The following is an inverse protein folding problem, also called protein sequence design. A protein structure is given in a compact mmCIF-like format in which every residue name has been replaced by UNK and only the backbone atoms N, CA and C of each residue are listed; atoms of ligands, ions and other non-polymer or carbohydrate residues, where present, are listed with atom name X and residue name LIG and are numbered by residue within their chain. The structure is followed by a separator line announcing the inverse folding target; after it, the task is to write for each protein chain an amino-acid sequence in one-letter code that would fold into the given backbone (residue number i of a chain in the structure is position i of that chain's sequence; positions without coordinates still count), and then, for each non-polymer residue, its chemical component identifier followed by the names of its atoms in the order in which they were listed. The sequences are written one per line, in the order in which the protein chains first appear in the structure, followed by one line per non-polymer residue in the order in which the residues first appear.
data_IF_938616838731
#
_entry.id   IF_938616838731
#
_cell.length_a   1.000
_cell.length_b   1.000
_cell.length_c   1.000
_cell.angle_alpha   90.00
_cell.angle_beta   90.00
_cell.angle_gamma   90.00
#
_symmetry.space_group_name_H-M   'P 1'
#
loop_
_entity.id
_entity.type
_entity.pdbx_description
1 polymer ?
#
# COMPACT_ATOMS: atom_id res chain seq x y z
N UNK A 1 7.39 14.02 15.99
CA UNK A 1 7.36 13.00 15.29
C UNK A 1 7.69 13.88 13.87
N UNK A 2 8.93 12.91 13.53
CA UNK A 2 9.66 14.19 11.90
C UNK A 2 8.34 13.69 10.94
N UNK A 3 8.35 14.82 10.75
CA UNK A 3 7.27 15.14 9.64
C UNK A 3 7.92 15.94 8.66
N UNK A 4 9.41 14.85 8.14
CA UNK A 4 9.66 14.12 6.80
C UNK A 4 9.06 14.34 5.71
N UNK A 5 8.53 15.08 5.24
CA UNK A 5 7.68 14.83 4.07
C UNK A 5 8.71 13.88 3.19
N UNK A 6 8.06 12.89 2.10
CA UNK A 6 9.10 12.08 1.53
C UNK A 6 9.68 12.69 0.40
N UNK A 7 10.86 12.13 0.31
CA UNK A 7 11.59 12.43 -1.12
C UNK A 7 10.76 11.85 -2.30
N UNK A 8 11.60 12.35 -3.44
CA UNK A 8 11.25 11.98 -4.88
C UNK A 8 11.31 10.55 -4.97
N UNK A 9 12.49 10.09 -4.16
CA UNK A 9 13.31 8.41 -4.31
C UNK A 9 12.70 8.10 -3.16
N UNK A 10 11.75 8.04 -2.30
CA UNK A 10 10.97 7.38 -1.61
C UNK A 10 9.93 7.38 -2.12
N UNK A 11 9.68 7.90 -2.64
CA UNK A 11 8.14 7.85 -3.35
C UNK A 11 8.31 7.09 -4.70
N UNK A 12 8.97 7.49 -5.41
CA UNK A 12 9.71 6.08 -6.63
C UNK A 12 10.01 4.45 -6.35
N UNK A 13 10.45 4.34 -4.80
CA UNK A 13 10.67 2.98 -4.17
C UNK A 13 9.19 2.46 -3.74
N UNK A 14 8.73 3.26 -3.43
CA UNK A 14 7.40 2.85 -2.70
C UNK A 14 6.24 2.44 -3.86
N UNK A 15 6.32 3.33 -5.00
CA UNK A 15 5.65 3.17 -6.40
C UNK A 15 5.95 1.67 -6.75
N UNK A 16 7.94 1.68 -6.88
CA UNK A 16 8.01 0.52 -7.33
C UNK A 16 7.30 -0.85 -6.64
N UNK A 17 7.59 -0.95 -5.26
CA UNK A 17 7.07 -1.97 -4.84
C UNK A 17 5.80 -2.14 -4.43
N UNK A 18 4.92 -1.06 -4.73
CA UNK A 18 3.62 -1.32 -3.81
C UNK A 18 2.65 -1.46 -5.88
N UNK A 19 3.62 -1.34 -6.96
CA UNK A 19 3.76 -1.95 -8.17
C UNK A 19 3.70 -3.39 -8.25
N UNK A 20 4.60 -3.91 -7.64
CA UNK A 20 5.03 -5.29 -7.32
C UNK A 20 4.48 -6.59 -6.37
N UNK A 21 4.25 -5.21 -5.24
CA UNK A 21 3.62 -5.97 -4.07
C UNK A 21 2.02 -5.71 -3.60
N UNK A 22 2.19 -4.73 -3.88
CA UNK A 22 0.57 -4.03 -3.52
C UNK A 22 -0.72 -4.69 -4.07
N UNK A 23 -1.71 -4.59 -3.04
CA UNK A 23 -2.72 -4.82 -3.52
C UNK A 23 -3.56 -3.87 -3.21
N UNK A 24 -4.66 -3.37 -4.07
CA UNK A 24 -5.26 -2.30 -4.01
C UNK A 24 -6.83 -2.88 -4.08
N UNK A 25 -7.37 -2.09 -3.65
CA UNK A 25 -8.99 -3.00 -3.44
C UNK A 25 -9.92 -1.65 -2.69
N UNK A 26 -11.23 -2.25 -3.09
CA UNK A 26 -12.37 -0.91 -2.69
C UNK A 26 -12.90 -2.50 -1.88
N UNK A 27 -13.23 -2.20 -0.49
CA UNK A 27 -14.45 -3.18 0.12
C UNK A 27 -15.71 -1.99 -0.10
N UNK A 28 -16.56 -2.95 0.54
CA UNK A 28 -17.92 -2.23 0.55
C UNK A 28 -18.03 -0.66 0.63
N UNK A 29 -17.52 -0.47 1.76
CA UNK A 29 -17.29 0.84 2.91
C UNK A 29 -16.01 1.83 2.19
N UNK A 30 -14.97 1.48 1.95
CA UNK A 30 -13.98 1.86 1.50
C UNK A 30 -12.72 1.36 0.91
N UNK A 31 -12.03 2.57 0.10
CA UNK A 31 -10.86 2.05 -0.66
C UNK A 31 -9.30 1.45 0.13
N UNK A 32 -9.08 0.88 -0.31
CA UNK A 32 -8.03 0.13 1.23
C UNK A 32 -6.35 -0.17 -0.45
N UNK A 33 -5.52 0.19 0.50
CA UNK A 33 -3.91 -0.36 -0.37
C UNK A 33 -3.49 -0.54 0.71
N UNK A 34 -2.94 -2.59 0.66
CA UNK A 34 -2.47 -3.18 1.35
C UNK A 34 -1.13 -3.81 0.73
N UNK A 35 0.00 -4.26 1.35
CA UNK A 35 1.30 -5.32 1.34
C UNK A 35 1.39 -6.25 2.22
N UNK A 36 1.57 -7.82 1.89
CA UNK A 36 2.19 -8.41 2.89
C UNK A 36 3.43 -8.50 2.37
N UNK A 37 4.56 -8.95 3.44
CA UNK A 37 5.60 -9.46 3.29
C UNK A 37 5.98 -10.27 4.84
N UNK A 38 6.74 -11.53 4.12
CA UNK A 38 7.43 -12.03 5.84
C UNK A 38 8.42 -11.35 6.14
N UNK A 39 9.76 -10.69 5.26
CA UNK A 39 10.12 -9.43 5.58
C UNK A 39 9.64 -8.29 6.42
N UNK A 40 9.85 -7.72 7.66
CA UNK A 40 9.38 -6.54 8.11
C UNK A 40 9.53 -4.91 7.41
N UNK A 41 10.85 -5.19 7.26
CA UNK A 41 11.65 -3.79 6.83
C UNK A 41 10.82 -3.37 5.47
N UNK A 42 10.59 -3.57 4.83
CA UNK A 42 10.07 -2.99 3.70
C UNK A 42 8.43 -2.33 4.04
N UNK A 43 7.97 -2.97 4.78
CA UNK A 43 6.57 -2.48 5.43
C UNK A 43 6.53 -1.07 6.26
N UNK A 44 7.75 -1.38 7.17
CA UNK A 44 8.18 0.32 8.13
C UNK A 44 8.74 0.94 6.70
N UNK A 45 9.53 1.11 6.05
CA UNK A 45 9.95 1.78 5.18
C UNK A 45 7.99 2.26 4.58
N UNK A 46 7.55 1.50 4.16
CA UNK A 46 5.97 1.98 3.39
C UNK A 46 5.30 3.29 4.74
N UNK A 47 5.40 2.28 5.94
CA UNK A 47 4.77 3.05 7.46
C UNK A 47 5.46 4.53 7.78
N UNK A 48 7.02 4.60 7.35
CA UNK A 48 7.86 5.69 7.31
C UNK A 48 7.19 6.92 6.16
N UNK A 49 6.66 6.45 5.09
CA UNK A 49 6.54 7.21 3.83
C UNK A 49 4.99 7.95 4.32
N UNK A 50 4.57 7.04 4.10
CA UNK A 50 2.71 7.00 4.30
C UNK A 50 2.12 6.96 5.61
N UNK A 51 1.98 6.33 6.67
CA UNK A 51 2.08 6.33 7.78
C UNK A 51 1.03 4.52 7.69
N UNK A 52 0.03 4.03 8.35
CA UNK A 52 -1.05 3.38 8.18
C UNK A 52 -0.25 2.44 9.57
N UNK A 53 -1.11 1.23 9.39
CA UNK A 53 -0.94 0.26 10.71
C UNK A 53 0.31 -0.74 10.15
N UNK A 54 0.70 -1.58 10.83
CA UNK A 54 1.65 -2.81 9.82
C UNK A 54 0.69 -4.03 11.19
N UNK A 55 0.38 -4.99 10.54
CA UNK A 55 -0.78 -6.47 11.15
C UNK A 55 0.58 -7.65 11.10
N UNK A 56 0.55 -8.14 12.61
CA UNK A 56 1.09 -9.36 12.28
C UNK A 56 0.07 -10.38 11.70
N UNK A 57 0.14 -11.97 10.88
CA UNK A 57 -0.44 -12.11 10.63
C UNK A 57 -0.24 -13.90 10.71
N UNK A 58 -1.52 -14.38 11.16
CA UNK A 58 -1.20 -16.00 11.32
C UNK A 58 -0.91 -16.51 10.10
N UNK A 59 0.05 -17.60 10.12
CA UNK A 59 0.29 -18.41 8.70
C UNK A 59 -0.82 -18.87 8.50
N UNK A 60 -1.33 -19.07 7.38
CA UNK A 60 -2.35 -19.84 6.56
C UNK A 60 -2.53 -21.37 6.69
N UNK A 61 -0.94 -22.16 7.00
CA UNK A 61 -1.11 -23.48 6.87
C UNK A 61 0.52 -23.41 8.22
N UNK A 62 0.70 -24.71 9.23
CA UNK A 62 1.83 -24.56 9.91
C UNK A 62 3.04 -24.33 9.11
N UNK A 63 3.19 -24.78 8.12
CA UNK A 63 4.34 -24.81 7.92
C UNK A 63 5.00 -23.32 6.80
N UNK A 64 3.97 -22.35 6.88
CA UNK A 64 4.35 -21.27 6.21
C UNK A 64 4.57 -20.35 7.83
N UNK A 65 6.12 -19.21 7.13
CA UNK A 65 6.35 -18.69 7.73
C UNK A 65 5.47 -17.09 8.38
N UNK A 66 5.19 -16.86 9.11
CA UNK A 66 4.49 -15.72 9.79
C UNK A 66 4.66 -14.56 8.58
N UNK A 67 3.80 -13.74 8.37
CA UNK A 67 3.64 -12.45 7.77
C UNK A 67 3.40 -11.11 8.22
N UNK A 68 3.95 -10.19 7.40
CA UNK A 68 3.05 -9.17 8.02
C UNK A 68 2.75 -8.33 7.19
N UNK A 69 1.34 -7.48 7.60
CA UNK A 69 -0.21 -6.97 6.78
C UNK A 69 0.62 -5.18 6.82
N UNK A 70 0.57 -4.89 5.96
CA UNK A 70 0.55 -3.24 5.99
C UNK A 70 -0.75 -2.54 5.02
N UNK A 71 -0.80 -1.78 5.72
CA UNK A 71 -2.33 -1.33 5.27
C UNK A 71 -2.81 0.10 5.79
N UNK A 72 -3.39 0.85 4.42
CA UNK A 72 -4.00 1.97 4.28
C UNK A 72 -5.32 1.98 4.24
N UNK A 73 -5.79 2.59 5.06
CA UNK A 73 -7.84 2.94 4.68
C UNK A 73 -8.40 4.06 3.87
N UNK A 74 -9.35 3.97 3.23
CA UNK A 74 -9.98 5.12 2.96
C UNK A 74 -9.24 6.75 2.01
N UNK A 75 -9.34 7.46 3.30
CA UNK A 75 -8.88 8.99 2.67
C UNK A 75 -7.13 8.85 2.49
N UNK A 76 -6.93 7.63 3.05
CA UNK A 76 -5.07 7.58 3.26
C UNK A 76 -4.65 6.69 2.28
N UNK A 77 -5.95 5.58 2.19
CA UNK A 77 -5.60 4.69 0.48
C UNK A 77 -5.33 5.98 -0.95
N UNK A 78 -6.68 6.39 -0.60
CA UNK A 78 -6.45 7.43 -1.97
C UNK A 78 -5.65 8.72 -2.03
N UNK A 79 -4.79 9.03 -0.89
CA UNK A 79 -4.07 10.13 -0.55
C UNK A 79 -2.58 9.08 -0.96
N UNK A 80 -2.42 7.65 -0.82
CA UNK A 80 -1.61 6.77 -1.24
C UNK A 80 -1.48 6.92 -2.56
N UNK A 81 -2.43 6.73 -3.03
CA UNK A 81 -2.52 6.34 -5.27
C UNK A 81 -2.01 7.45 -5.17
N UNK A 82 -2.85 8.75 -5.02
CA UNK A 82 -2.53 9.83 -5.97
C UNK A 82 -1.66 10.36 -5.91
N UNK A 83 -0.44 10.36 -4.58
CA UNK A 83 1.24 10.68 -4.88
C UNK A 83 1.72 9.33 -5.85
N UNK A 84 1.70 8.33 -6.02
CA UNK A 84 2.55 7.52 -6.70
C UNK A 84 1.61 7.22 -8.26
N UNK A 85 0.68 7.59 -8.18
CA UNK A 85 -0.15 7.50 -9.75
C UNK A 85 0.65 7.49 -10.93
N UNK A 86 1.27 8.78 -11.07
CA UNK A 86 1.80 8.95 -12.10
C UNK A 86 3.36 8.10 -12.44
N UNK A 87 3.66 7.61 -11.48
CA UNK A 87 5.02 6.12 -11.67
C UNK A 87 4.20 4.77 -11.94
N UNK A 88 2.97 4.83 -11.56
CA UNK A 88 2.54 3.37 -11.81
C UNK A 88 2.30 3.00 -13.13
N UNK A 89 2.19 1.58 -13.83
CA UNK A 89 2.00 0.86 -15.20
C UNK A 89 0.48 1.56 -15.37
N UNK A 90 0.02 1.44 -16.67
CA UNK A 90 -1.14 1.68 -17.51
C UNK A 90 -2.04 1.05 -16.95
N UNK A 91 -1.10 -0.75 -16.58
CA UNK A 91 -2.13 -1.89 -15.79
C UNK A 91 -2.72 -1.53 -14.32
N UNK A 92 -2.02 -0.89 -13.53
CA UNK A 92 -2.24 -0.70 -12.35
C UNK A 92 -2.62 0.96 -11.74
N UNK A 93 -2.76 1.88 -13.22
CA UNK A 93 -3.73 3.08 -12.88
C UNK A 93 -4.81 2.51 -13.38
N UNK A 94 -4.97 1.62 -14.19
CA UNK A 94 -6.93 1.48 -14.29
C UNK A 94 -7.14 0.86 -13.19
N UNK A 95 -6.17 -0.80 -12.51
CA UNK A 95 -7.05 -0.78 -11.02
C UNK A 95 -6.85 0.42 -9.84
N UNK A 96 -6.46 1.23 -10.34
CA UNK A 96 -5.91 2.44 -9.04
C UNK A 96 -7.48 3.31 -9.27
N UNK A 97 -7.65 3.35 -10.71
CA UNK A 97 -8.87 3.83 -11.13
C UNK A 97 -10.48 3.41 -10.71
N UNK A 98 -10.53 1.76 -10.58
CA UNK A 98 -11.59 1.31 -10.34
C UNK A 98 -12.18 1.66 -9.06
N UNK A 99 -10.75 2.13 -7.81
CA UNK A 99 -10.50 1.95 -6.63
C UNK A 99 -10.91 3.85 -6.32
N UNK A 100 -10.02 4.92 -6.92
CA UNK A 100 -10.41 5.65 -6.42
C UNK A 100 -11.97 6.44 -6.82
N UNK A 101 -12.70 5.72 -7.94
CA UNK A 101 -14.21 6.09 -8.95
C UNK A 101 -15.01 5.17 -7.88
N UNK A 102 -16.31 5.79 -7.37
CA UNK A 102 -17.15 5.07 -7.24
C UNK A 102 -17.82 5.15 -8.17
N UNK A 103 -18.27 4.11 -8.72
CA UNK A 103 -19.93 3.77 -9.69
C UNK A 103 -20.86 4.35 -8.41
N UNK A 104 -21.42 5.23 -8.98
CA UNK A 104 -22.71 5.79 -8.55
C UNK A 104 -23.95 4.63 -8.92
#
# INVERSE_FOLDING_TARGET
MPSSVPSPVDLGWAAGFLEGEGCFIRTHHSPRVKAVQVNLEPLLKLQRIFGGNIYRQKPYRETHSPSFLWAVNGKMALAVIGQIYEMLSAKRQMQADAIMHRER
#
